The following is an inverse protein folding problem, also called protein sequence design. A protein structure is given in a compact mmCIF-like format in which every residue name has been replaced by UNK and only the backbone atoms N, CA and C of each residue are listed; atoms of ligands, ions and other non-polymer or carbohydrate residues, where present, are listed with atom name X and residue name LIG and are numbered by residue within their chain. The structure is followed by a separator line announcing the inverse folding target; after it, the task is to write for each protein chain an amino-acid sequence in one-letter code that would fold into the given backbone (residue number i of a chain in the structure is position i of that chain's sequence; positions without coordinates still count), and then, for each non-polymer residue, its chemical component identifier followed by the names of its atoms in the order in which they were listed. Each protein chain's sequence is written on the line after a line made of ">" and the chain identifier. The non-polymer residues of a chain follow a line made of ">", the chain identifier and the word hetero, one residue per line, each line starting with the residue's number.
data_IF_054384390295
#
_entry.id   IF_054384390295
#
_cell.length_a   1.000
_cell.length_b   1.000
_cell.length_c   1.000
_cell.angle_alpha   90.00
_cell.angle_beta   90.00
_cell.angle_gamma   90.00
#
_symmetry.space_group_name_H-M   'P 1'
#
loop_
_entity.id
_entity.type
_entity.pdbx_description
1 polymer ?
#
# COMPACT_ATOMS: atom_id res chain seq x y z
N UNK A 1 14.56 -6.78 -3.09
CA UNK A 1 13.39 -6.05 -3.55
C UNK A 1 12.87 -5.28 -2.16
N UNK A 2 12.40 -4.39 -2.39
CA UNK A 2 12.60 -3.05 -1.67
C UNK A 2 11.00 -3.44 -1.11
N UNK A 3 10.32 -3.22 0.23
CA UNK A 3 9.41 -2.95 0.58
C UNK A 3 8.85 -1.57 1.12
N UNK A 4 7.57 -1.33 0.65
CA UNK A 4 7.07 -0.29 0.69
C UNK A 4 5.83 -0.01 1.85
N UNK A 5 5.86 1.27 2.65
CA UNK A 5 5.23 0.94 3.71
C UNK A 5 4.37 2.88 3.41
N UNK A 6 2.96 2.64 3.25
CA UNK A 6 2.02 3.82 3.12
C UNK A 6 1.45 3.91 4.47
N UNK A 7 2.11 5.26 4.66
CA UNK A 7 1.35 5.83 6.25
C UNK A 7 0.90 7.24 5.57
N UNK A 8 -0.41 7.41 5.91
CA UNK A 8 -1.44 8.46 5.73
C UNK A 8 -1.13 9.26 7.14
N UNK A 9 -0.58 10.62 6.78
CA UNK A 9 -0.39 11.91 8.51
C UNK A 9 -1.91 12.15 8.11
N UNK A 10 -2.32 13.53 8.89
CA UNK A 10 -3.43 14.40 8.95
C UNK A 10 -3.51 15.11 7.71
N UNK A 11 -3.69 15.02 6.70
CA UNK A 11 -3.87 15.28 5.48
C UNK A 11 -5.01 14.92 5.09
N UNK A 12 -5.78 15.26 3.92
CA UNK A 12 -7.04 15.21 3.42
C UNK A 12 -7.12 14.21 2.26
N UNK A 13 -5.78 13.68 1.61
CA UNK A 13 -5.50 12.51 1.27
C UNK A 13 -6.33 12.92 -0.13
N UNK A 14 -6.10 14.29 -0.68
CA UNK A 14 -5.49 14.66 -2.37
C UNK A 14 -5.12 13.80 -2.52
N UNK A 15 -3.23 14.05 -2.11
CA UNK A 15 -2.47 13.35 -2.56
C UNK A 15 -2.48 12.18 -3.53
N UNK A 16 -3.43 11.17 -2.06
CA UNK A 16 -2.86 9.70 -2.33
C UNK A 16 -4.05 9.01 -3.63
N UNK A 17 -5.26 10.33 -3.64
CA UNK A 17 -6.13 10.00 -5.02
C UNK A 17 -5.55 10.69 -6.03
N UNK A 18 -4.94 11.66 -6.33
CA UNK A 18 -4.34 11.72 -7.13
C UNK A 18 -3.03 11.18 -7.76
N UNK A 19 -2.58 10.21 -6.87
CA UNK A 19 -1.34 9.00 -7.46
C UNK A 19 -2.18 7.97 -8.03
N UNK A 20 -3.75 7.30 -7.13
CA UNK A 20 -4.03 6.68 -7.56
C UNK A 20 -4.77 6.87 -9.08
N UNK A 21 -4.97 7.72 -9.37
CA UNK A 21 -5.63 8.32 -10.45
C UNK A 21 -4.39 8.67 -11.80
N UNK A 22 -3.49 8.15 -11.39
CA UNK A 22 -2.60 8.08 -12.69
C UNK A 22 -2.79 6.87 -13.34
N UNK A 23 -3.14 7.35 -15.10
CA UNK A 23 -3.08 6.40 -15.99
C UNK A 23 -1.89 5.57 -16.78
N UNK A 24 -0.89 6.79 -16.56
CA UNK A 24 0.35 5.74 -17.35
C UNK A 24 1.52 6.34 -16.42
N UNK A 25 2.49 5.44 -15.87
CA UNK A 25 1.60 4.55 -15.38
C UNK A 25 0.57 4.17 -14.05
N UNK A 26 -0.55 3.30 -14.35
CA UNK A 26 -1.60 2.72 -13.13
C UNK A 26 -0.50 2.50 -11.67
N UNK A 27 -0.82 2.77 -10.50
CA UNK A 27 -0.14 2.54 -9.45
C UNK A 27 0.59 0.95 -9.39
N UNK A 28 -0.38 -0.03 -9.43
CA UNK A 28 0.05 -1.91 -9.32
C UNK A 28 1.37 -1.81 -10.68
N UNK A 29 0.70 -1.24 -11.81
CA UNK A 29 1.75 -1.04 -12.56
C UNK A 29 3.01 -0.49 -12.45
N UNK A 30 3.04 0.50 -11.81
CA UNK A 30 4.46 1.29 -11.11
C UNK A 30 4.98 0.47 -9.85
N UNK A 31 4.19 -0.29 -9.36
CA UNK A 31 4.80 -1.36 -7.72
C UNK A 31 5.56 -2.25 -8.57
N UNK A 32 4.97 -2.81 -9.77
CA UNK A 32 5.51 -4.22 -10.29
C UNK A 32 6.59 -3.75 -10.96
N UNK A 33 6.59 -2.88 -11.63
CA UNK A 33 7.76 -2.09 -12.83
C UNK A 33 9.18 -2.10 -11.79
N UNK A 34 8.81 -1.49 -10.65
CA UNK A 34 10.11 -1.17 -9.82
C UNK A 34 10.27 -2.49 -8.84
N UNK A 35 9.53 -3.55 -8.47
CA UNK A 35 9.90 -4.61 -7.93
C UNK A 35 9.24 -4.20 -6.40
N UNK A 36 8.43 -3.26 -6.48
CA UNK A 36 7.92 -2.93 -4.64
C UNK A 36 7.05 -3.41 -4.09
N UNK A 37 7.06 -4.03 -2.99
CA UNK A 37 6.15 -4.77 -2.17
C UNK A 37 5.58 -3.92 -1.26
N UNK A 38 4.54 -3.50 -1.86
CA UNK A 38 3.48 -2.33 -0.71
C UNK A 38 3.09 -3.47 0.43
N UNK A 39 3.83 -3.17 1.33
CA UNK A 39 3.14 -4.33 2.85
C UNK A 39 2.23 -3.77 3.52
N UNK A 40 1.56 -2.21 3.39
CA UNK A 40 0.31 -1.36 3.58
C UNK A 40 -0.30 -0.10 3.45
N UNK A 41 -1.56 0.38 3.27
CA UNK A 41 -2.32 1.05 2.82
C UNK A 41 -3.60 1.05 2.71
N UNK A 42 -3.94 1.83 3.62
CA UNK A 42 -5.51 2.11 4.53
C UNK A 42 -6.10 1.77 3.48
N UNK A 43 -6.27 2.29 2.63
CA UNK A 43 -7.99 2.29 1.65
C UNK A 43 -7.16 0.55 0.97
N UNK A 44 -6.71 0.18 0.51
CA UNK A 44 -6.28 -0.75 -0.29
C UNK A 44 -5.51 -1.87 0.69
N UNK A 45 -5.07 -2.44 1.91
CA UNK A 45 -4.79 -3.27 2.38
C UNK A 45 -6.16 -3.70 3.54
N UNK A 46 -6.50 -5.15 3.46
CA UNK A 46 -7.16 -5.37 4.27
C UNK A 46 -7.14 -5.40 5.75
N UNK A 47 -6.06 -5.45 6.19
CA UNK A 47 -5.74 -5.60 7.90
C UNK A 47 -6.06 -3.85 7.75
N UNK A 48 -6.91 -3.70 9.23
CA UNK A 48 -7.23 -2.35 10.43
C UNK A 48 -6.63 -2.81 11.78
N UNK A 49 -6.83 -1.60 11.94
CA UNK A 49 -6.50 -1.21 13.73
C UNK A 49 -5.23 -2.15 14.33
N UNK A 50 -5.25 -2.57 15.12
CA UNK A 50 -4.19 -3.76 15.99
C UNK A 50 -3.52 -4.38 14.85
N UNK A 51 -4.24 -5.15 13.70
CA UNK A 51 -3.55 -5.72 13.00
C UNK A 51 -2.93 -5.73 12.00
N UNK A 52 -2.78 -4.04 11.70
CA UNK A 52 -1.80 -3.57 11.04
C UNK A 52 0.04 -3.13 11.79
N UNK A 53 -0.76 -3.34 13.00
CA UNK A 53 1.11 -3.37 13.50
C UNK A 53 1.50 -4.61 13.54
N UNK A 54 1.27 -6.01 13.77
CA UNK A 54 1.25 -6.97 13.32
C UNK A 54 2.23 -6.99 12.00
N UNK A 55 1.62 -6.53 10.67
CA UNK A 55 2.04 -6.55 9.80
C UNK A 55 3.16 -5.60 9.58
N UNK A 56 3.44 -4.93 10.67
CA UNK A 56 4.64 -3.63 10.68
C UNK A 56 6.04 -4.26 11.47
N UNK A 57 5.63 -5.23 11.95
CA UNK A 57 6.65 -6.17 12.68
C UNK A 57 7.14 -7.27 12.19
N UNK A 58 6.36 -7.78 10.64
CA UNK A 58 6.51 -9.22 10.04
C UNK A 58 8.04 -8.67 8.86
N UNK A 59 8.40 -7.88 8.42
CA UNK A 59 9.05 -7.40 7.15
C UNK A 59 10.34 -8.43 6.80
N UNK A 60 10.07 -9.05 7.67
CA UNK A 60 11.47 -10.36 7.02
C UNK A 60 11.03 -11.39 5.67
N UNK A 61 9.47 -11.73 5.56
CA UNK A 61 9.06 -12.17 4.12
C UNK A 61 7.48 -12.35 3.41
N UNK A 62 6.89 -10.78 3.88
CA UNK A 62 5.75 -10.72 3.61
C UNK A 62 5.11 -11.20 2.02
N UNK A 63 4.19 -12.36 2.02
CA UNK A 63 3.84 -12.60 0.46
C UNK A 63 3.13 -11.05 0.23
N UNK A 64 3.12 -10.57 -1.26
CA UNK A 64 2.47 -9.30 -1.68
C UNK A 64 0.97 -9.21 -1.09
N UNK A 65 0.69 -7.73 -0.38
CA UNK A 65 0.08 -7.23 -0.03
C UNK A 65 -1.51 -7.72 -1.07
N UNK A 66 -2.40 -8.62 -0.75
CA UNK A 66 -3.90 -8.99 -1.26
C UNK A 66 -4.09 -7.37 -1.39
N UNK A 67 -4.33 -6.99 -3.02
CA UNK A 67 -4.97 -5.51 -2.57
C UNK A 67 -5.98 -5.99 -3.27
N UNK A 68 -7.41 -4.96 -2.43
CA UNK A 68 -8.77 -5.10 -2.36
C UNK A 68 -9.32 -3.58 -1.95
N UNK A 69 -10.31 -3.23 -2.18
CA UNK A 69 -10.64 -2.00 -2.36
C UNK A 69 -11.83 -2.42 -0.91
N UNK A 70 -11.44 -1.84 0.29
CA UNK A 70 -12.48 -2.05 1.69
C UNK A 70 -13.56 -2.10 0.81
N UNK A 71 -14.97 -2.85 1.13
CA UNK A 71 -16.11 -2.38 0.56
C UNK A 71 -16.86 -2.42 1.89
#
# INVERSE_FOLDING_TARGET
>A
MVSFLWLQGGCCGGETVSLLNSEQPDFLTFLNKFGLNLIWYPFLSRQSGEEVLATFKFSGNSPPVKVGMRG
#
